data_IF_053065833302
#
_entry.id   IF_053065833302
#
_cell.length_a   1.000
_cell.length_b   1.000
_cell.length_c   1.000
_cell.angle_alpha   90.00
_cell.angle_beta   90.00
_cell.angle_gamma   90.00
#
_symmetry.space_group_name_H-M   'P 1'
#
loop_
_entity.id
_entity.type
_entity.pdbx_description
1 polymer ?
#
# COMPACT_ATOMS: atom_id res chain seq x y z
N UNK A 1 1.36 11.82 -14.98
CA UNK A 1 0.80 13.03 -15.11
C UNK A 1 -0.48 13.45 -14.26
N UNK A 2 -1.32 12.35 -13.86
CA UNK A 2 -2.74 13.03 -13.04
C UNK A 2 -2.41 13.57 -12.02
N UNK A 3 -0.81 12.68 -10.90
CA UNK A 3 -0.36 14.03 -9.92
C UNK A 3 -0.15 15.06 -10.04
N UNK A 4 0.51 15.28 -10.68
CA UNK A 4 0.92 16.92 -11.58
C UNK A 4 -0.36 17.66 -11.80
N UNK A 5 -1.39 17.37 -12.54
CA UNK A 5 -2.29 17.82 -12.31
C UNK A 5 -3.45 18.44 -11.67
N UNK A 6 -3.50 17.58 -10.34
CA UNK A 6 -3.58 18.13 -9.34
C UNK A 6 -2.94 19.26 -8.12
N UNK A 7 -1.79 18.57 -8.35
CA UNK A 7 -0.74 19.56 -7.61
C UNK A 7 -0.67 20.75 -8.37
N UNK A 8 -0.57 20.91 -9.51
CA UNK A 8 -0.79 22.49 -10.54
C UNK A 8 -1.99 22.82 -9.90
N UNK A 9 -3.17 22.42 -9.42
CA UNK A 9 -4.44 23.31 -9.30
C UNK A 9 -4.32 23.26 -7.81
N UNK A 10 -3.47 23.49 -7.55
CA UNK A 10 -3.24 23.64 -5.84
C UNK A 10 -3.59 22.68 -4.75
N UNK A 11 -3.89 21.18 -4.88
CA UNK A 11 -4.18 20.04 -4.05
C UNK A 11 -2.57 20.22 -3.08
N UNK A 12 -2.91 20.47 -1.79
CA UNK A 12 -1.69 20.07 -0.86
C UNK A 12 -0.93 18.95 -0.85
N UNK A 13 -2.02 17.76 -1.02
CA UNK A 13 -1.45 16.15 -1.07
C UNK A 13 -2.11 15.88 -1.69
N UNK A 14 -1.74 14.35 -1.36
CA UNK A 14 -2.81 12.88 -1.82
C UNK A 14 -2.69 11.56 -0.27
N UNK A 15 -4.20 11.14 -0.13
CA UNK A 15 -3.96 9.98 0.72
C UNK A 15 -4.43 8.97 -0.48
N UNK A 16 -2.85 8.14 -0.77
CA UNK A 16 -3.47 6.96 -0.95
C UNK A 16 -3.96 5.76 -1.00
N UNK A 17 -4.93 5.31 -1.57
CA UNK A 17 -5.84 4.31 -0.80
C UNK A 17 -4.92 3.12 -1.63
N UNK A 18 -5.16 1.78 -0.95
CA UNK A 18 -4.93 0.19 -0.88
C UNK A 18 -3.91 0.61 -1.56
N UNK A 19 -2.48 0.61 -0.84
CA UNK A 19 -1.27 0.91 -1.59
C UNK A 19 -0.68 -0.17 -1.30
N UNK A 20 -0.86 -1.27 -0.55
CA UNK A 20 -0.53 -2.64 -0.78
C UNK A 20 -0.75 -3.30 -1.90
N UNK A 21 -1.93 -3.04 -2.60
CA UNK A 21 -2.66 -4.28 -3.62
C UNK A 21 -2.10 -3.45 -5.18
N UNK A 22 -1.41 -2.54 -4.87
CA UNK A 22 -0.78 -1.59 -6.40
C UNK A 22 -0.12 -2.87 -7.31
N UNK A 23 0.52 -3.72 -7.24
CA UNK A 23 1.14 -4.39 -8.23
C UNK A 23 0.85 -6.20 -7.48
N UNK A 24 0.68 -6.77 -8.48
CA UNK A 24 0.86 -8.46 -8.53
C UNK A 24 1.74 -8.74 -9.23
N UNK A 25 2.34 -9.98 -8.60
CA UNK A 25 2.87 -11.34 -9.16
C UNK A 25 3.03 -11.60 -10.60
N UNK A 26 3.66 -11.16 -11.77
CA UNK A 26 3.00 -10.85 -13.00
C UNK A 26 2.91 -12.91 -13.98
N UNK A 27 3.18 -13.66 -13.14
CA UNK A 27 3.01 -14.88 -13.20
C UNK A 27 1.57 -15.55 -13.40
N UNK A 28 0.90 -14.99 -12.71
CA UNK A 28 -0.08 -15.03 -12.52
C UNK A 28 -0.61 -16.27 -11.88
N UNK A 29 0.37 -16.91 -10.48
CA UNK A 29 0.26 -18.22 -9.95
C UNK A 29 -0.51 -17.84 -8.78
N UNK A 30 -0.95 -19.70 -8.54
CA UNK A 30 -1.99 -19.74 -7.56
C UNK A 30 -1.77 -19.24 -6.17
N UNK A 31 -2.22 -18.63 -5.34
CA UNK A 31 -1.85 -18.55 -3.91
C UNK A 31 -2.51 -19.46 -3.31
N UNK A 32 -1.01 -19.40 -2.30
CA UNK A 32 -1.70 -20.94 -1.61
C UNK A 32 -2.56 -20.89 -0.29
N UNK A 33 -2.79 -21.63 0.34
CA UNK A 33 -3.60 -21.09 1.36
C UNK A 33 -3.22 -21.05 2.61
N UNK A 34 -3.57 -20.26 3.56
CA UNK A 34 -3.16 -19.12 4.71
C UNK A 34 -3.23 -20.82 6.02
N UNK A 35 -2.02 -20.90 6.14
CA UNK A 35 -1.56 -21.61 7.43
C UNK A 35 -2.20 -21.34 8.57
N UNK A 36 -2.97 -21.84 9.38
CA UNK A 36 -3.49 -21.83 10.70
C UNK A 36 -4.60 -20.57 10.61
N UNK A 37 -5.39 -19.80 9.35
CA UNK A 37 -6.43 -19.68 9.51
C UNK A 37 -7.49 -19.63 10.32
N UNK A 38 -7.75 -20.90 10.33
CA UNK A 38 -9.37 -21.60 10.98
C UNK A 38 -10.21 -21.17 10.16
N UNK A 39 -9.97 -20.47 8.93
CA UNK A 39 -10.79 -20.67 7.75
C UNK A 39 -11.52 -21.66 6.53
N UNK A 40 -12.29 -22.07 6.63
CA UNK A 40 -12.95 -23.11 5.41
C UNK A 40 -13.43 -23.29 4.37
N UNK A 41 -13.97 -21.47 4.26
CA UNK A 41 -14.69 -21.73 2.82
C UNK A 41 -13.13 -20.99 1.94
N UNK A 42 -13.20 -21.33 0.89
CA UNK A 42 -12.26 -20.51 0.52
C UNK A 42 -12.79 -19.39 -0.48
N UNK A 43 -13.99 -19.28 -0.26
CA UNK A 43 -14.36 -17.87 -1.01
C UNK A 43 -14.25 -16.33 -0.26
N UNK A 44 -13.67 -16.57 1.21
CA UNK A 44 -13.25 -15.54 1.92
C UNK A 44 -11.87 -15.19 1.80
N UNK A 45 -12.01 -13.66 2.22
CA UNK A 45 -10.56 -13.44 2.23
C UNK A 45 -9.57 -13.99 2.48
N UNK A 46 -9.52 -14.41 4.10
CA UNK A 46 -8.64 -14.85 4.77
C UNK A 46 -8.14 -16.22 4.70
N UNK A 47 -8.83 -16.98 3.55
CA UNK A 47 -8.47 -18.40 2.93
C UNK A 47 -7.15 -18.39 2.57
N UNK A 48 -6.74 -17.34 1.79
CA UNK A 48 -6.00 -17.54 0.80
C UNK A 48 -4.58 -16.66 1.46
N UNK A 49 -3.48 -17.06 1.56
CA UNK A 49 -2.13 -16.30 1.56
C UNK A 49 -1.90 -15.52 0.83
N UNK A 50 -2.22 -14.37 0.70
CA UNK A 50 -1.85 -12.93 -0.40
C UNK A 50 -0.40 -12.75 -1.15
N UNK A 51 0.48 -13.79 -1.06
CA UNK A 51 1.89 -13.53 -1.49
C UNK A 51 1.94 -12.97 -2.58
N UNK A 52 1.15 -12.80 -3.46
CA UNK A 52 1.08 -12.85 -4.93
C UNK A 52 0.45 -11.52 -5.32
N UNK A 53 -1.01 -11.24 -4.50
CA UNK A 53 -1.54 -9.75 -4.77
C UNK A 53 -1.17 -9.18 -4.13
N UNK A 54 -0.42 -9.42 -2.65
CA UNK A 54 -0.16 -7.75 -2.16
C UNK A 54 1.53 -7.62 -1.70
N UNK A 55 1.45 -6.58 -1.49
CA UNK A 55 2.69 -6.00 -1.39
C UNK A 55 4.25 -6.30 -2.32
N UNK A 56 4.28 -6.25 -3.41
CA UNK A 56 4.97 -6.83 -4.43
C UNK A 56 6.27 -5.45 -3.81
N UNK A 57 7.40 -5.88 -4.54
CA UNK A 57 8.70 -5.02 -3.91
C UNK A 57 8.67 -4.02 -5.14
N UNK A 58 7.91 -4.15 -6.33
CA UNK A 58 7.69 -3.18 -7.08
C UNK A 58 6.77 -1.79 -7.24
N UNK A 59 5.55 -2.10 -5.74
CA UNK A 59 5.16 -1.08 -4.71
C UNK A 59 5.82 -0.19 -4.75
N UNK A 60 7.02 -0.17 -4.08
CA UNK A 60 8.05 0.64 -3.45
C UNK A 60 8.85 1.52 -4.49
N UNK A 61 9.17 0.73 -5.70
CA UNK A 61 9.34 1.48 -6.93
C UNK A 61 8.70 3.02 -7.42
N UNK A 62 7.38 2.10 -7.59
CA UNK A 62 6.43 3.16 -7.89
C UNK A 62 5.99 4.58 -7.18
N UNK A 63 5.70 4.66 -4.90
CA UNK A 63 5.72 5.45 -4.70
C UNK A 63 7.01 6.20 -4.61
N UNK A 64 8.08 5.63 -4.63
CA UNK A 64 9.25 6.44 -4.88
C UNK A 64 9.55 7.49 -6.21
N UNK A 65 8.46 6.70 -6.77
CA UNK A 65 8.57 7.70 -8.47
C UNK A 65 7.33 8.94 -8.02
N UNK A 66 5.82 8.62 -7.36
CA UNK A 66 5.22 9.76 -6.54
C UNK A 66 6.17 10.44 -6.33
N UNK A 67 6.44 10.29 -4.82
CA UNK A 67 7.31 11.06 -4.22
C UNK A 67 8.68 11.95 -4.34
N UNK A 68 9.16 11.41 -5.26
CA UNK A 68 10.03 12.36 -6.29
C UNK A 68 9.68 13.45 -7.40
N UNK A 69 7.71 12.63 -7.75
CA UNK A 69 7.13 14.16 -8.11
C UNK A 69 6.60 15.56 -7.22
N UNK A 70 6.41 14.53 -5.45
CA UNK A 70 5.85 15.52 -5.03
C UNK A 70 7.17 16.54 -4.46
N UNK A 71 8.43 16.34 -4.30
CA UNK A 71 9.61 16.75 -3.94
C UNK A 71 9.77 18.26 -4.65
N UNK A 72 9.01 17.92 -6.19
CA UNK A 72 9.23 19.08 -7.07
C UNK A 72 8.21 20.11 -6.61
N UNK A 73 7.15 20.08 -5.39
CA UNK A 73 6.84 21.27 -5.11
C UNK A 73 6.62 21.50 -4.11
N UNK A 74 6.46 22.67 -3.77
CA UNK A 74 6.97 23.13 -2.26
C UNK A 74 5.59 23.06 -1.23
N UNK A 75 5.88 22.14 0.01
CA UNK A 75 5.19 21.85 1.05
C UNK A 75 3.56 20.99 0.68
N UNK A 76 4.28 19.97 -0.23
CA UNK A 76 3.62 18.82 -0.05
C UNK A 76 3.59 18.13 0.65
N UNK A 77 2.53 16.90 0.22
CA UNK A 77 2.36 15.68 1.68
C UNK A 77 2.05 14.33 0.71
N UNK A 78 2.23 13.32 1.09
CA UNK A 78 1.25 12.18 0.43
C UNK A 78 0.93 11.24 2.34
N UNK A 79 -0.07 10.52 1.99
CA UNK A 79 0.06 9.95 2.77
C UNK A 79 -0.58 8.20 2.87
N UNK A 80 0.03 7.20 2.75
CA UNK A 80 -0.56 5.48 2.68
C UNK A 80 -1.12 5.20 3.63
N UNK A 81 -2.38 4.40 3.05
CA UNK A 81 -2.96 3.62 3.64
C UNK A 81 -2.74 1.84 3.22
N UNK A 82 -1.83 1.67 4.65
CA UNK A 82 -1.77 0.09 4.32
C UNK A 82 -2.44 -0.27 5.49
N UNK A 83 -2.94 -1.99 5.25
CA UNK A 83 -3.12 -2.96 6.37
C UNK A 83 -2.31 -4.14 6.01
N UNK A 84 -1.91 -4.53 7.44
CA UNK A 84 -0.98 -5.34 7.19
C UNK A 84 -0.75 -5.80 9.00
N UNK A 85 -0.43 -7.38 9.20
CA UNK A 85 -0.61 -7.37 10.75
C UNK A 85 0.98 -7.75 10.64
N UNK A 86 1.71 -7.84 9.85
CA UNK A 86 3.45 -7.83 9.90
C UNK A 86 3.97 -6.32 10.17
N UNK A 87 4.35 -5.84 11.10
CA UNK A 87 4.51 -4.63 11.66
C UNK A 87 6.32 -4.24 10.92
N UNK A 88 6.72 -5.29 10.06
CA UNK A 88 8.08 -5.32 9.15
C UNK A 88 7.91 -4.50 7.98
N UNK A 89 6.49 -5.26 7.20
CA UNK A 89 6.10 -4.84 6.09
C UNK A 89 5.64 -3.27 6.03
N UNK A 90 5.00 -2.80 7.54
CA UNK A 90 4.35 -1.42 7.26
C UNK A 90 5.94 -0.39 7.92
N UNK A 91 6.64 -1.26 8.37
CA UNK A 91 7.98 -0.43 9.01
C UNK A 91 8.58 -0.06 7.33
N UNK A 92 8.31 -1.20 6.09
CA UNK A 92 8.96 -0.88 4.66
C UNK A 92 8.97 0.33 4.16
N UNK A 93 7.34 1.01 4.58
CA UNK A 93 6.48 1.76 4.09
C UNK A 93 7.15 3.45 4.65
N UNK A 94 7.16 2.93 5.65
CA UNK A 94 7.59 4.32 6.71
C UNK A 94 9.23 5.01 6.10
N UNK A 95 10.04 3.76 6.58
CA UNK A 95 11.08 4.23 6.21
C UNK A 95 11.61 4.59 5.34
N UNK A 96 10.80 5.15 3.70
CA UNK A 96 11.36 5.29 2.88
C UNK A 96 10.78 7.42 2.47
N UNK A 97 10.01 7.50 3.68
CA UNK A 97 9.49 9.16 3.26
C UNK A 97 9.38 9.60 4.42
N UNK A 98 9.80 10.70 4.71
CA UNK A 98 9.35 12.10 5.24
C UNK A 98 8.11 12.31 5.66
N UNK A 99 7.49 11.49 5.20
CA UNK A 99 5.61 11.59 5.22
C UNK A 99 5.36 10.98 6.83
N UNK A 100 4.38 12.38 7.11
CA UNK A 100 3.49 11.66 8.27
C UNK A 100 2.83 10.44 7.87
N UNK A 101 3.24 9.62 7.83
CA UNK A 101 2.68 8.37 7.90
C UNK A 101 1.57 8.42 9.39
N UNK A 102 0.36 8.67 8.79
CA UNK A 102 -0.83 8.34 10.02
C UNK A 102 -1.79 7.03 9.81
N UNK A 103 -0.90 5.76 10.29
CA UNK A 103 -1.31 4.83 10.56
C UNK A 103 -2.48 4.93 11.08
N UNK A 104 -3.80 4.78 9.74
CA UNK A 104 -4.99 4.83 10.75
C UNK A 104 -5.44 2.85 10.78
N UNK A 105 -4.51 2.58 12.56
CA UNK A 105 -5.23 1.10 12.87
C UNK A 105 -6.80 0.81 12.62
N UNK A 106 -7.27 0.86 11.30
CA UNK A 106 -9.11 0.30 11.63
C UNK A 106 -8.69 -1.35 12.54
N UNK A 107 -8.97 -0.89 13.71
CA UNK A 107 -9.39 -2.24 14.70
C UNK A 107 -10.69 -2.87 13.72
N UNK A 108 -10.24 -3.37 12.72
CA UNK A 108 -11.19 -3.78 12.03
C UNK A 108 -12.23 -4.66 12.91
N UNK A 109 -12.95 -4.78 13.48
CA UNK A 109 -14.26 -5.58 14.35
C UNK A 109 -15.00 -6.23 13.66
N UNK A 110 -14.66 -7.93 13.79
CA UNK A 110 -15.47 -8.92 13.35
C UNK A 110 -14.61 -10.32 13.65
#
# INVERSE_FOLDING_TARGET
>A
DVIRFWLDKGVDGFRVDAIQNLVEDASFADEPAAANSGITDPTLEGYYNHIYTLNQPETMDIIRGWHEILETYKDRFMTLEVYDANMKVLMNFMVMIRIQCLIFLSISCS
#
